data_IF_044464959492
#
_entry.id   IF_044464959492
#
_cell.length_a   1.000
_cell.length_b   1.000
_cell.length_c   1.000
_cell.angle_alpha   90.00
_cell.angle_beta   90.00
_cell.angle_gamma   90.00
#
_symmetry.space_group_name_H-M   'P 1'
#
loop_
_entity.id
_entity.type
_entity.pdbx_description
1 polymer ?
#
# COMPACT_ATOMS: atom_id res chain seq x y z
N UNK A 1 29.96 35.15 10.85
CA UNK A 1 29.47 34.62 9.33
C UNK A 1 28.01 34.52 9.18
N UNK A 2 27.83 35.16 8.06
CA UNK A 2 26.38 35.82 7.80
C UNK A 2 25.73 34.40 7.19
N UNK A 3 25.24 33.86 7.75
CA UNK A 3 24.37 32.68 6.88
C UNK A 3 23.44 32.89 6.28
N UNK A 4 23.35 32.23 4.86
CA UNK A 4 22.61 32.93 3.63
C UNK A 4 21.46 31.69 3.67
N UNK A 5 20.50 32.36 3.08
CA UNK A 5 18.71 31.65 3.02
C UNK A 5 19.13 30.89 2.43
N UNK A 6 18.48 29.94 2.14
CA UNK A 6 18.10 28.92 1.01
C UNK A 6 17.97 29.06 -0.04
N UNK A 7 18.28 28.74 -1.36
CA UNK A 7 17.38 28.75 -2.62
C UNK A 7 16.09 28.03 -2.72
N UNK A 8 15.54 28.83 -3.62
CA UNK A 8 14.11 27.41 -3.83
C UNK A 8 14.68 26.74 -4.31
N UNK A 9 13.52 25.18 -3.67
CA UNK A 9 13.80 23.86 -4.59
C UNK A 9 13.45 23.85 -5.64
N UNK A 10 14.39 23.19 -6.76
CA UNK A 10 14.37 23.26 -8.21
C UNK A 10 13.47 22.12 -8.20
N UNK A 11 13.37 21.51 -9.98
CA UNK A 11 12.60 20.41 -10.48
C UNK A 11 11.50 19.90 -9.55
N UNK A 12 10.97 20.45 -8.79
CA UNK A 12 9.59 19.39 -8.27
C UNK A 12 8.83 18.66 -8.81
N UNK A 13 8.95 17.09 -8.85
CA UNK A 13 7.93 16.54 -9.70
C UNK A 13 7.24 15.63 -8.78
N UNK A 14 6.12 15.30 -8.97
CA UNK A 14 5.02 14.87 -8.58
C UNK A 14 4.31 13.32 -8.94
N UNK A 15 5.15 12.17 -8.51
CA UNK A 15 3.89 10.81 -8.98
C UNK A 15 3.11 10.23 -8.84
N UNK A 16 1.40 10.24 -9.19
CA UNK A 16 0.76 9.26 -8.28
C UNK A 16 1.02 7.93 -7.88
N UNK A 17 0.77 7.67 -7.03
CA UNK A 17 0.82 6.27 -6.49
C UNK A 17 -1.07 6.18 -6.26
N UNK A 18 -0.88 4.38 -5.62
CA UNK A 18 -2.37 4.02 -4.92
C UNK A 18 -2.61 5.15 -3.39
N UNK A 19 -3.22 5.80 -3.37
CA UNK A 19 -3.91 6.39 -2.25
C UNK A 19 -2.16 6.98 -1.91
N UNK A 20 -1.38 7.40 -2.47
CA UNK A 20 -0.26 7.93 -2.49
C UNK A 20 0.01 8.74 -3.07
N UNK A 21 1.07 9.73 -3.22
CA UNK A 21 1.96 10.56 -4.12
C UNK A 21 3.60 10.61 -3.62
N UNK A 22 4.07 10.20 -4.67
CA UNK A 22 5.85 10.49 -4.32
C UNK A 22 6.37 11.87 -4.79
N UNK A 23 7.06 12.25 -3.87
CA UNK A 23 7.55 14.23 -4.38
C UNK A 23 9.00 13.68 -4.56
N UNK A 24 9.72 14.62 -4.95
CA UNK A 24 11.04 14.71 -5.63
C UNK A 24 11.91 16.05 -6.39
N UNK A 25 13.00 16.26 -6.09
CA UNK A 25 12.75 18.13 -6.12
C UNK A 25 14.75 17.76 -6.39
N UNK A 26 15.25 18.81 -6.80
CA UNK A 26 16.76 18.74 -6.42
C UNK A 26 16.99 19.74 -5.45
N UNK A 27 18.10 19.55 -4.68
CA UNK A 27 18.60 19.70 -3.98
C UNK A 27 18.44 21.95 -3.71
N UNK A 28 18.52 22.48 -2.50
CA UNK A 28 18.49 23.76 -2.75
C UNK A 28 20.10 23.90 -2.02
N UNK A 29 20.62 25.01 -2.39
CA UNK A 29 22.07 25.81 -1.91
C UNK A 29 21.47 26.70 -1.15
N UNK A 30 22.58 27.52 -0.10
CA UNK A 30 22.60 27.78 1.54
C UNK A 30 23.50 27.46 2.18
N UNK A 31 23.81 28.14 3.28
CA UNK A 31 24.38 27.58 4.83
C UNK A 31 23.48 26.49 5.17
N UNK A 32 24.35 25.23 5.67
CA UNK A 32 23.56 24.07 5.66
C UNK A 32 23.46 24.05 7.29
N UNK A 33 22.69 23.31 7.98
CA UNK A 33 21.86 22.13 7.76
C UNK A 33 20.68 22.90 6.94
N UNK A 34 19.92 22.59 6.30
CA UNK A 34 18.69 22.70 4.60
C UNK A 34 17.93 21.66 5.35
N UNK A 35 16.56 21.67 5.41
CA UNK A 35 15.77 21.32 5.63
C UNK A 35 14.42 21.48 4.87
N UNK A 36 13.74 20.72 4.34
CA UNK A 36 12.10 21.08 3.19
C UNK A 36 11.06 20.93 3.98
N UNK A 37 9.91 21.72 3.82
CA UNK A 37 8.55 21.76 4.59
C UNK A 37 7.35 21.40 3.21
N UNK A 38 6.98 20.55 2.98
CA UNK A 38 5.95 20.09 2.39
C UNK A 38 4.83 20.36 2.52
N UNK A 39 3.82 20.99 1.19
CA UNK A 39 2.82 21.53 1.50
C UNK A 39 1.84 20.81 0.66
N UNK A 40 0.35 20.57 0.66
CA UNK A 40 -0.73 20.55 -0.21
C UNK A 40 -1.16 21.32 -0.09
N UNK A 41 -1.71 21.85 -1.40
CA UNK A 41 -3.07 23.09 -2.12
C UNK A 41 -2.28 23.94 -1.37
N UNK A 42 -1.14 24.30 -1.81
CA UNK A 42 -0.22 25.58 -1.38
C UNK A 42 0.29 26.11 -0.05
N UNK A 43 -0.77 25.32 0.71
CA UNK A 43 -1.10 26.29 2.42
C UNK A 43 -1.00 24.51 3.30
N UNK A 44 -1.18 24.16 3.47
CA UNK A 44 -1.71 22.76 4.10
C UNK A 44 -0.50 22.28 4.28
N UNK A 45 0.83 22.02 5.33
CA UNK A 45 1.80 22.07 5.67
C UNK A 45 1.37 20.25 5.98
N UNK A 46 2.38 18.92 5.45
CA UNK A 46 2.21 17.97 5.32
C UNK A 46 3.46 16.94 5.98
N UNK A 47 4.34 17.55 6.21
CA UNK A 47 5.45 17.38 6.98
C UNK A 47 7.02 18.08 6.28
N UNK A 48 8.00 17.78 6.88
CA UNK A 48 9.51 18.24 6.94
C UNK A 48 10.54 16.97 6.85
N UNK A 49 11.07 16.75 6.05
CA UNK A 49 12.67 16.27 5.91
C UNK A 49 13.65 16.51 5.48
N UNK A 50 15.17 16.20 5.74
CA UNK A 50 16.10 16.08 5.47
C UNK A 50 16.44 15.90 3.63
N UNK A 51 15.80 14.71 3.19
CA UNK A 51 16.06 14.07 2.16
C UNK A 51 15.69 14.88 0.91
N UNK A 52 15.58 15.53 -0.58
CA UNK A 52 15.04 15.83 -1.62
C UNK A 52 14.06 14.87 -2.42
N UNK A 53 13.25 13.91 -1.22
CA UNK A 53 12.38 13.44 -1.75
C UNK A 53 11.15 13.31 -0.23
N UNK A 54 9.61 13.24 -0.61
CA UNK A 54 8.84 12.83 0.20
C UNK A 54 7.75 12.00 -0.23
N UNK A 55 6.98 11.15 0.51
CA UNK A 55 6.01 10.75 0.06
C UNK A 55 4.61 10.90 0.79
N UNK A 56 3.66 11.63 0.38
CA UNK A 56 2.60 12.01 0.98
C UNK A 56 1.57 11.04 0.91
N UNK A 57 0.95 10.10 1.62
CA UNK A 57 0.27 8.54 2.10
C UNK A 57 -1.33 9.14 2.45
N UNK A 58 -2.46 8.37 2.52
CA UNK A 58 -3.43 7.95 3.02
C UNK A 58 -4.52 8.85 2.49
N UNK A 59 -3.93 9.34 0.82
CA UNK A 59 -4.84 9.82 -0.31
C UNK A 59 -6.31 9.17 -0.58
N UNK A 60 -7.30 10.14 -0.81
CA UNK A 60 -8.06 9.35 -1.60
C UNK A 60 -7.78 9.01 -2.76
N UNK A 61 -8.07 7.66 -3.50
CA UNK A 61 -8.29 6.95 -5.03
C UNK A 61 -8.77 7.84 -5.60
N UNK A 62 -8.27 7.98 -7.35
CA UNK A 62 -8.40 9.18 -8.41
C UNK A 62 -8.83 10.62 -8.08
N UNK A 63 -7.88 10.93 -7.36
CA UNK A 63 -8.13 12.24 -6.41
C UNK A 63 -6.78 13.02 -6.97
N UNK A 64 -7.19 14.02 -7.52
CA UNK A 64 -6.02 14.96 -8.16
C UNK A 64 -5.44 15.92 -6.39
N UNK A 65 -4.04 16.11 -6.52
CA UNK A 65 -3.53 16.69 -5.63
C UNK A 65 -2.58 17.60 -6.00
N UNK A 66 -2.22 18.44 -5.16
CA UNK A 66 -1.42 19.53 -5.65
C UNK A 66 0.17 20.09 -4.06
N UNK A 67 0.98 20.44 -4.86
CA UNK A 67 2.34 20.27 -3.75
C UNK A 67 3.20 21.29 -4.13
N UNK A 68 3.86 22.26 -3.19
CA UNK A 68 4.72 22.92 -2.62
C UNK A 68 5.59 22.23 -2.01
N UNK A 69 7.23 22.95 -2.35
CA UNK A 69 7.91 22.19 -1.46
C UNK A 69 8.91 24.12 -1.23
N UNK A 70 9.24 24.12 0.58
CA UNK A 70 9.84 25.16 0.86
C UNK A 70 11.12 24.41 1.53
N UNK A 71 12.38 25.48 1.31
CA UNK A 71 13.61 25.02 1.82
C UNK A 71 13.94 25.78 3.48
N UNK A 72 14.33 25.15 3.93
CA UNK A 72 15.28 26.24 5.69
C UNK A 72 15.94 25.97 5.99
N UNK A 73 16.29 26.99 6.76
CA UNK A 73 17.93 26.89 7.76
C UNK A 73 17.89 27.92 8.28
N UNK A 74 18.71 28.39 9.44
CA UNK A 74 18.90 29.03 10.85
C UNK A 74 18.91 30.40 10.48
N UNK A 75 18.96 30.99 8.47
CA UNK A 75 18.40 32.46 8.05
C UNK A 75 16.88 32.18 7.84
N UNK A 76 16.75 31.37 7.38
CA UNK A 76 15.06 31.64 7.39
C UNK A 76 14.38 30.70 6.31
N UNK A 77 13.38 30.78 5.76
CA UNK A 77 12.63 29.91 4.49
C UNK A 77 12.93 30.35 3.39
N UNK A 78 13.27 29.65 2.36
CA UNK A 78 13.43 29.95 0.60
C UNK A 78 12.03 30.41 0.36
N UNK A 79 11.56 30.96 -0.97
CA UNK A 79 10.70 31.29 -1.55
C UNK A 79 9.90 29.76 -1.72
N UNK A 80 8.57 29.15 -1.63
CA UNK A 80 8.26 28.17 -2.49
C UNK A 80 9.03 27.44 -3.42
N UNK A 81 8.67 26.42 -3.78
CA UNK A 81 8.74 25.85 -5.87
C UNK A 81 7.52 26.26 -6.37
N UNK A 82 7.58 25.90 -7.75
CA UNK A 82 6.74 26.08 -8.20
C UNK A 82 5.64 24.55 -8.28
N UNK A 83 4.43 25.22 -8.39
CA UNK A 83 3.23 24.21 -8.05
C UNK A 83 3.39 22.69 -8.69
N UNK A 84 3.17 21.37 -8.18
CA UNK A 84 2.91 20.76 -8.97
C UNK A 84 2.08 19.21 -8.72
N UNK A 85 1.39 19.28 -10.07
CA UNK A 85 0.12 18.10 -9.72
C UNK A 85 0.50 16.44 -10.14
N UNK A 86 -0.34 15.88 -9.14
CA UNK A 86 -0.38 14.46 -9.34
C UNK A 86 -1.95 13.63 -9.41
N UNK A 87 -2.38 12.69 -9.53
CA UNK A 87 -3.70 11.62 -9.41
C UNK A 87 -3.16 10.61 -9.03
N UNK A 88 -3.82 10.11 -7.98
CA UNK A 88 -3.78 8.97 -7.05
C UNK A 88 -4.51 8.22 -7.97
N UNK A 89 -3.86 7.07 -8.23
CA UNK A 89 -4.16 5.87 -9.06
C UNK A 89 -5.53 4.96 -8.29
N UNK A 90 -6.60 4.68 -9.28
CA UNK A 90 -7.29 3.94 -8.88
C UNK A 90 -7.24 2.54 -7.81
N UNK A 91 -6.05 1.89 -7.77
CA UNK A 91 -5.51 1.03 -7.93
C UNK A 91 -3.93 0.24 -7.22
N UNK A 92 -3.70 -0.23 -5.79
CA UNK A 92 -2.43 -0.45 -5.57
C UNK A 92 -2.02 -0.89 -6.47
N UNK A 93 -0.01 -1.45 -6.25
CA UNK A 93 0.51 -2.25 -6.73
C UNK A 93 -0.48 -3.71 -6.49
N UNK A 94 -0.64 -4.34 -7.59
CA UNK A 94 -1.11 -5.58 -7.70
C UNK A 94 -0.65 -6.61 -6.96
N UNK A 95 0.88 -6.54 -6.59
CA UNK A 95 1.74 -7.63 -5.50
C UNK A 95 1.46 -6.86 -4.51
N UNK A 96 0.85 -5.88 -3.92
CA UNK A 96 1.04 -5.51 -2.68
C UNK A 96 -0.83 -5.89 -2.19
N UNK A 97 -0.45 -6.25 -0.72
CA UNK A 97 -1.44 -6.46 -0.24
C UNK A 97 -2.48 -5.38 0.14
N UNK A 98 -3.89 -5.28 0.57
CA UNK A 98 -4.70 -4.74 0.47
C UNK A 98 -4.64 -4.10 1.91
N UNK A 99 -4.32 -2.33 2.11
CA UNK A 99 -4.43 -1.65 3.25
C UNK A 99 -5.11 -2.06 4.63
N UNK A 100 -4.62 -2.36 5.93
CA UNK A 100 -5.63 -2.93 6.77
C UNK A 100 -6.33 -1.95 7.49
N UNK A 101 -7.16 -2.76 8.01
CA UNK A 101 -9.06 -1.83 7.95
C UNK A 101 -9.11 -1.45 9.64
N UNK A 102 -9.92 -0.78 9.80
CA UNK A 102 -10.43 -0.40 11.27
C UNK A 102 -9.66 -0.80 12.20
N UNK A 103 -8.58 0.30 11.77
CA UNK A 103 -7.08 0.87 13.25
C UNK A 103 -7.97 1.35 14.69
N UNK A 104 -7.91 0.80 15.32
CA UNK A 104 -7.75 1.42 16.83
C UNK A 104 -6.61 1.61 17.64
N UNK A 105 -6.81 2.70 18.65
CA UNK A 105 -5.65 2.25 19.50
C UNK A 105 -6.06 2.82 20.76
N UNK A 106 -6.50 2.05 21.85
CA UNK A 106 -6.82 2.24 23.24
C UNK A 106 -5.80 2.28 24.48
N UNK A 107 -6.15 3.29 25.14
CA UNK A 107 -4.83 3.68 26.40
C UNK A 107 -5.78 2.84 27.91
N UNK A 108 -4.80 1.93 28.42
CA UNK A 108 -5.27 1.40 28.99
C UNK A 108 -4.24 1.55 30.16
N UNK A 109 -4.68 2.59 31.54
CA UNK A 109 -3.84 3.10 32.39
C UNK A 109 -4.30 2.54 33.91
N UNK A 110 -3.13 2.02 34.20
CA UNK A 110 -2.70 1.21 35.78
C UNK A 110 -2.76 2.38 36.76
N UNK A 111 -2.04 3.20 36.99
CA UNK A 111 -1.68 4.40 37.66
C UNK A 111 -0.87 5.45 37.08
N UNK A 112 -1.46 6.67 37.70
CA UNK A 112 -0.44 7.97 37.06
C UNK A 112 0.23 8.68 38.55
N UNK A 113 1.64 9.38 38.11
CA UNK A 113 1.66 9.75 38.75
C UNK A 113 2.05 11.23 38.11
N UNK A 114 2.60 12.29 38.80
CA UNK A 114 3.10 13.59 37.86
C UNK A 114 4.20 13.66 36.51
N UNK A 115 4.93 12.58 36.62
CA UNK A 115 5.46 12.26 35.96
C UNK A 115 6.02 10.91 35.01
N UNK A 116 4.76 10.39 35.34
CA UNK A 116 4.58 9.00 35.05
C UNK A 116 3.69 8.68 34.90
N UNK A 117 3.11 7.38 33.72
CA UNK A 117 2.50 6.38 33.10
C UNK A 117 2.53 5.18 33.54
N UNK A 118 1.94 4.27 33.93
CA UNK A 118 1.70 2.96 34.46
C UNK A 118 0.58 2.59 33.33
N UNK A 119 0.96 2.28 32.41
CA UNK A 119 -0.07 1.89 31.18
C UNK A 119 0.48 1.19 29.86
N UNK A 120 -0.53 1.15 28.96
CA UNK A 120 -0.22 0.56 27.48
C UNK A 120 -1.56 1.24 26.99
N UNK A 121 -0.71 0.84 25.57
CA UNK A 121 -2.40 1.26 24.57
C UNK A 121 -2.49 -0.13 23.36
N UNK A 122 -3.24 -0.78 23.48
CA UNK A 122 -4.12 -1.80 22.69
C UNK A 122 -4.14 -1.60 21.18
N UNK A 123 -3.28 -1.90 20.28
CA UNK A 123 -3.47 -1.43 18.68
C UNK A 123 -4.12 -2.52 17.97
N UNK A 124 -5.21 -2.15 17.33
CA UNK A 124 -6.30 -3.11 16.83
C UNK A 124 -6.36 -3.16 15.57
N UNK A 125 -6.10 -3.72 14.70
CA UNK A 125 -6.90 -3.91 13.09
C UNK A 125 -7.92 -4.95 12.60
N UNK A 126 -7.48 -4.94 11.30
CA UNK A 126 -8.67 -6.19 10.57
C UNK A 126 -7.71 -6.00 9.14
N UNK A 127 -7.51 -7.31 8.51
CA UNK A 127 -7.17 -7.48 7.12
C UNK A 127 -8.75 -6.91 6.63
N UNK A 128 -8.63 -6.25 5.29
CA UNK A 128 -9.44 -5.63 3.99
C UNK A 128 -10.75 -6.86 4.16
N UNK A 129 -11.98 -6.47 4.26
CA UNK A 129 -12.75 -8.02 3.80
C UNK A 129 -13.56 -7.43 2.80
N UNK A 130 -14.26 -8.65 2.15
CA UNK A 130 -14.82 -8.39 0.93
C UNK A 130 -15.83 -9.55 1.27
N UNK A 131 -17.44 -9.16 1.27
CA UNK A 131 -18.85 -9.78 1.16
C UNK A 131 -19.24 -10.95 -0.16
N UNK A 132 -18.26 -10.25 -0.91
CA UNK A 132 -18.41 -11.12 -2.47
C UNK A 132 -17.44 -11.17 -2.95
N UNK A 133 -17.04 -11.70 -3.89
CA UNK A 133 -15.98 -11.55 -5.05
C UNK A 133 -15.69 -10.51 -5.56
N UNK A 134 -14.20 -9.83 -5.38
CA UNK A 134 -14.58 -8.16 -5.22
C UNK A 134 -13.71 -8.32 -7.10
N UNK A 135 -13.40 -9.71 -7.47
CA UNK A 135 -12.78 -9.55 -9.13
C UNK A 135 -13.67 -9.21 -9.94
N UNK A 136 -13.64 -8.15 -10.57
CA UNK A 136 -14.67 -7.19 -11.73
C UNK A 136 -13.26 -7.83 -13.12
N UNK A 137 -14.18 -8.62 -13.83
CA UNK A 137 -13.58 -8.50 -15.35
C UNK A 137 -13.57 -7.01 -16.09
N UNK A 138 -12.64 -7.02 -16.74
CA UNK A 138 -12.24 -6.08 -17.76
C UNK A 138 -12.84 -5.78 -19.07
N UNK A 139 -13.45 -7.25 -19.07
CA UNK A 139 -14.08 -7.36 -20.63
C UNK A 139 -15.65 -8.39 -20.24
N UNK A 140 -16.56 -7.95 -21.39
CA UNK A 140 -17.78 -8.52 -20.94
C UNK A 140 -17.89 -9.49 -22.68
N UNK A 141 -18.17 -11.06 -22.11
CA UNK A 141 -18.46 -11.70 -23.31
C UNK A 141 -17.71 -12.83 -23.79
N UNK A 142 -17.93 -13.73 -25.17
CA UNK A 142 -16.62 -14.63 -25.00
C UNK A 142 -15.22 -13.63 -25.44
N UNK A 143 -14.25 -14.37 -25.12
CA UNK A 143 -13.01 -13.58 -25.00
C UNK A 143 -12.82 -13.86 -26.72
N UNK A 144 -12.20 -13.22 -27.23
CA UNK A 144 -12.13 -13.35 -28.63
C UNK A 144 -10.58 -14.00 -29.11
N UNK A 145 -9.69 -13.67 -27.90
CA UNK A 145 -8.52 -14.85 -27.78
C UNK A 145 -8.10 -14.99 -26.39
N UNK A 146 -7.97 -16.31 -26.12
CA UNK A 146 -7.91 -16.57 -24.47
C UNK A 146 -6.64 -17.63 -24.79
N UNK A 147 -5.43 -17.24 -22.95
CA UNK A 147 -4.82 -17.97 -22.68
C UNK A 147 -5.73 -19.03 -21.55
N UNK A 148 -5.16 -19.93 -21.25
CA UNK A 148 -5.37 -21.18 -20.80
C UNK A 148 -4.23 -21.48 -19.63
N UNK A 149 -4.82 -21.37 -17.90
CA UNK A 149 -3.77 -21.66 -17.46
C UNK A 149 -4.55 -22.99 -16.74
N UNK A 150 -3.40 -23.76 -16.49
CA UNK A 150 -3.73 -25.12 -15.98
C UNK A 150 -3.32 -25.20 -14.88
N UNK A 151 -4.07 -24.97 -13.80
CA UNK A 151 -3.91 -24.84 -12.22
C UNK A 151 -3.81 -26.11 -11.70
N UNK A 152 -2.44 -26.45 -11.57
CA UNK A 152 -1.92 -27.77 -11.24
C UNK A 152 -1.64 -28.25 -9.83
N UNK A 153 -1.68 -27.08 -8.89
CA UNK A 153 -2.22 -27.12 -7.56
C UNK A 153 -2.00 -25.56 -7.19
N UNK A 154 -2.99 -25.59 -5.72
CA UNK A 154 -2.89 -24.26 -4.92
C UNK A 154 -2.21 -24.58 -3.55
N UNK A 155 -1.44 -24.05 -3.05
CA UNK A 155 -0.76 -24.63 -1.40
C UNK A 155 -1.33 -23.00 -0.36
N UNK A 156 -1.55 -23.30 1.03
CA UNK A 156 -1.40 -22.23 1.51
C UNK A 156 -0.31 -22.61 2.84
N UNK A 157 0.31 -21.25 3.32
CA UNK A 157 1.48 -21.13 3.85
C UNK A 157 0.82 -21.78 5.47
N UNK A 158 -0.27 -21.22 5.68
CA UNK A 158 -1.18 -21.46 6.95
C UNK A 158 -1.70 -23.40 7.47
N UNK A 159 -1.34 -23.59 6.19
CA UNK A 159 -2.12 -25.44 5.37
C UNK A 159 -3.58 -25.11 5.31
N UNK A 160 -4.26 -23.89 5.48
CA UNK A 160 -5.42 -23.72 4.56
C UNK A 160 -5.54 -24.95 3.07
N UNK A 161 -6.78 -25.18 3.17
CA UNK A 161 -7.36 -25.36 1.35
C UNK A 161 -8.08 -24.61 0.57
N UNK A 162 -8.05 -24.55 -0.56
CA UNK A 162 -9.23 -24.01 -1.29
C UNK A 162 -10.37 -24.62 -0.86
N UNK A 163 -11.70 -23.70 -0.98
CA UNK A 163 -13.31 -24.53 -0.53
C UNK A 163 -13.99 -24.16 -1.60
N UNK A 164 -15.23 -25.28 -2.02
CA UNK A 164 -16.18 -24.73 -2.99
C UNK A 164 -16.51 -22.84 -2.77
N UNK A 165 -16.49 -22.29 -3.75
CA UNK A 165 -16.83 -21.38 -4.10
C UNK A 165 -15.78 -19.94 -3.68
N UNK A 166 -14.55 -20.49 -3.59
CA UNK A 166 -13.30 -19.61 -3.49
C UNK A 166 -13.08 -19.01 -5.09
N UNK A 167 -12.94 -17.76 -5.48
CA UNK A 167 -12.40 -17.59 -6.34
C UNK A 167 -11.18 -17.13 -6.56
N UNK A 168 -10.19 -17.87 -7.95
CA UNK A 168 -8.94 -17.24 -8.41
C UNK A 168 -9.57 -15.90 -9.61
N UNK A 169 -8.62 -15.03 -9.78
CA UNK A 169 -8.40 -14.12 -10.68
C UNK A 169 -6.80 -14.09 -11.34
N UNK A 170 -6.84 -13.60 -12.42
CA UNK A 170 -5.65 -13.63 -13.34
C UNK A 170 -5.49 -12.41 -13.77
N UNK A 171 -4.82 -11.39 -13.74
CA UNK A 171 -4.59 -10.10 -14.09
C UNK A 171 -3.16 -9.52 -14.67
N UNK A 172 -3.22 -8.51 -15.80
CA UNK A 172 -2.32 -7.95 -16.68
C UNK A 172 -2.28 -6.78 -16.09
N UNK A 173 -1.48 -6.15 -15.43
CA UNK A 173 -1.25 -5.20 -14.53
C UNK A 173 -2.55 -5.01 -13.77
N UNK A 174 -3.51 -3.96 -13.71
CA UNK A 174 -4.67 -4.07 -13.19
C UNK A 174 -5.47 -4.44 -13.31
N UNK A 175 -6.01 -4.70 -14.25
CA UNK A 175 -7.07 -5.69 -15.08
C UNK A 175 -7.10 -7.05 -15.07
N UNK A 176 -8.38 -7.72 -14.67
CA UNK A 176 -8.74 -8.53 -14.01
C UNK A 176 -8.90 -9.61 -15.73
N UNK A 177 -8.48 -9.91 -16.50
CA UNK A 177 -8.65 -10.61 -17.35
C UNK A 177 -8.99 -11.74 -17.35
N UNK A 178 -9.40 -12.47 -16.17
CA UNK A 178 -9.37 -14.15 -16.21
C UNK A 178 -10.33 -14.04 -14.94
N UNK A 179 -11.08 -14.85 -14.68
CA UNK A 179 -11.51 -15.59 -13.22
C UNK A 179 -11.88 -16.75 -13.57
N UNK A 180 -12.10 -17.47 -12.35
CA UNK A 180 -12.84 -18.86 -11.83
C UNK A 180 -12.92 -19.29 -11.05
N UNK A 181 -14.39 -19.90 -10.87
CA UNK A 181 -14.83 -20.44 -9.26
C UNK A 181 -14.03 -21.30 -9.31
N UNK A 182 -13.81 -21.74 -7.50
CA UNK A 182 -13.18 -23.15 -7.56
C UNK A 182 -14.47 -24.11 -7.12
N UNK A 183 -14.07 -25.42 -7.18
CA UNK A 183 -13.10 -26.11 -8.18
C UNK A 183 -13.63 -25.62 -9.68
N UNK A 184 -12.30 -25.56 -10.72
CA UNK A 184 -12.37 -24.96 -11.96
C UNK A 184 -12.50 -26.04 -12.87
N UNK A 185 -13.28 -25.78 -13.35
CA UNK A 185 -13.18 -26.28 -14.68
C UNK A 185 -12.51 -27.55 -15.27
N UNK A 186 -12.26 -28.55 -15.42
CA UNK A 186 -11.00 -29.54 -15.12
C UNK A 186 -9.25 -28.51 -15.44
N UNK A 187 -9.51 -27.79 -13.90
CA UNK A 187 -8.47 -27.50 -13.56
C UNK A 187 -8.22 -25.65 -14.78
N UNK A 188 -8.76 -24.97 -15.39
CA UNK A 188 -8.52 -24.32 -16.16
C UNK A 188 -9.36 -23.15 -15.89
N UNK A 189 -8.16 -22.27 -15.75
CA UNK A 189 -8.12 -20.54 -15.59
C UNK A 189 -8.61 -19.99 -16.88
N UNK A 190 -9.31 -19.13 -17.14
CA UNK A 190 -8.89 -18.25 -18.69
C UNK A 190 -8.73 -17.07 -18.78
N UNK A 191 -7.89 -16.50 -19.50
CA UNK A 191 -8.02 -15.17 -19.61
C UNK A 191 -8.09 -14.90 -20.63
N UNK A 192 -8.33 -13.20 -21.44
CA UNK A 192 -8.99 -12.87 -22.26
C UNK A 192 -7.98 -12.04 -22.81
N UNK A 193 -7.25 -11.99 -24.31
CA UNK A 193 -6.59 -11.26 -24.88
C UNK A 193 -7.41 -9.97 -25.25
N UNK A 194 -6.84 -8.89 -25.10
CA UNK A 194 -7.22 -7.58 -25.91
C UNK A 194 -7.55 -7.70 -27.33
N UNK A 195 -8.49 -7.24 -27.53
CA UNK A 195 -9.12 -7.09 -29.37
C UNK A 195 -9.04 -5.46 -29.63
N UNK A 196 -8.24 -4.85 -28.96
CA UNK A 196 -7.55 -3.34 -29.17
C UNK A 196 -8.82 -2.32 -28.37
N UNK A 197 -9.68 -2.64 -27.33
CA UNK A 197 -10.29 -1.56 -26.27
C UNK A 197 -9.71 -1.38 -25.21
N UNK A 198 -8.41 -2.39 -25.19
CA UNK A 198 -7.72 -1.92 -23.62
C UNK A 198 -8.80 -2.88 -22.37
N UNK A 199 -8.98 -4.30 -22.63
CA UNK A 199 -10.21 -4.72 -21.53
C UNK A 199 -9.30 -6.03 -21.51
N UNK A 200 -8.64 -6.65 -22.10
CA UNK A 200 -8.04 -7.50 -22.10
C UNK A 200 -6.48 -7.49 -21.82
N UNK A 201 -5.68 -8.82 -21.80
CA UNK A 201 -4.48 -8.59 -21.86
C UNK A 201 -3.30 -8.50 -23.05
N UNK A 202 -2.48 -8.12 -22.64
CA UNK A 202 -1.24 -7.77 -23.95
C UNK A 202 -0.24 -8.65 -23.95
N UNK A 203 -0.34 -9.44 -24.82
CA UNK A 203 0.93 -10.82 -25.26
C UNK A 203 2.52 -9.82 -24.55
N UNK A 204 2.93 -10.62 -24.07
CA UNK A 204 4.12 -10.24 -23.10
C UNK A 204 4.70 -9.47 -22.06
N UNK A 205 3.16 -9.36 -21.35
CA UNK A 205 2.95 -8.76 -19.96
C UNK A 205 2.79 -9.92 -19.14
N UNK A 206 3.68 -10.39 -18.19
CA UNK A 206 3.16 -11.12 -17.05
C UNK A 206 2.22 -10.70 -16.26
N UNK A 207 1.59 -12.52 -16.02
CA UNK A 207 0.24 -12.84 -15.64
C UNK A 207 0.53 -12.44 -14.12
N UNK A 208 -0.52 -12.50 -13.64
CA UNK A 208 -0.38 -11.89 -12.13
C UNK A 208 -1.47 -12.91 -11.36
N UNK A 209 -1.84 -13.39 -10.17
CA UNK A 209 -2.76 -14.17 -9.73
C UNK A 209 -3.24 -13.56 -8.42
N UNK A 210 -4.75 -13.87 -8.29
CA UNK A 210 -5.26 -13.17 -6.37
C UNK A 210 -6.17 -14.65 -6.54
N UNK A 211 -6.34 -14.87 -5.15
CA UNK A 211 -7.47 -15.79 -4.55
C UNK A 211 -8.14 -14.72 -3.47
N UNK A 212 -9.31 -14.73 -3.99
CA UNK A 212 -10.35 -14.58 -2.94
C UNK A 212 -10.96 -15.86 -2.24
N UNK A 213 -10.64 -15.88 -1.01
CA UNK A 213 -11.83 -16.30 0.05
C UNK A 213 -11.78 -16.20 0.79
N UNK A 214 -12.87 -17.14 1.46
CA UNK A 214 -13.26 -16.61 3.16
C UNK A 214 -14.05 -15.12 3.24
N UNK A 215 -14.39 -14.62 2.47
CA UNK A 215 -14.29 -12.59 2.54
C UNK A 215 -12.89 -11.95 2.33
N UNK A 216 -11.51 -12.78 2.12
CA UNK A 216 -10.19 -12.04 1.77
C UNK A 216 -9.92 -12.09 0.56
N UNK A 217 -8.54 -10.62 0.13
CA UNK A 217 -8.32 -11.27 -0.80
C UNK A 217 -6.47 -11.92 -0.53
N UNK A 218 -6.03 -12.74 -0.85
CA UNK A 218 -4.63 -13.70 -0.77
C UNK A 218 -3.90 -13.12 -1.68
N UNK A 219 -2.56 -12.59 -1.47
CA UNK A 219 -1.78 -12.29 -2.31
C UNK A 219 -0.88 -14.28 -2.85
N UNK A 220 -1.03 -14.12 -3.90
CA UNK A 220 -0.51 -15.35 -4.85
C UNK A 220 0.90 -15.28 -5.73
N UNK A 221 2.06 -16.20 -4.97
CA UNK A 221 2.87 -16.61 -6.26
C UNK A 221 2.91 -17.60 -7.17
N UNK A 222 3.28 -17.65 -8.41
CA UNK A 222 3.20 -18.38 -9.01
C UNK A 222 4.53 -18.93 -9.67
N UNK A 223 4.34 -20.41 -10.31
CA UNK A 223 5.44 -21.46 -10.36
C UNK A 223 5.13 -22.14 -11.65
N UNK A 224 5.90 -22.13 -12.58
CA UNK A 224 6.75 -21.04 -13.03
C UNK A 224 5.89 -19.96 -13.00
N UNK A 225 6.98 -18.73 -13.44
CA UNK A 225 6.73 -17.50 -13.61
C UNK A 225 5.85 -17.83 -14.83
N UNK A 226 4.42 -16.67 -15.03
CA UNK A 226 3.77 -16.72 -15.93
C UNK A 226 4.18 -15.85 -16.70
N UNK A 227 3.69 -15.62 -18.11
CA UNK A 227 3.85 -14.63 -19.63
C UNK A 227 2.32 -15.00 -20.39
N UNK A 228 1.72 -13.89 -20.86
CA UNK A 228 0.89 -13.95 -21.58
C UNK A 228 1.31 -13.90 -23.31
N UNK A 229 1.09 -15.15 -23.46
CA UNK A 229 1.51 -15.46 -25.18
C UNK A 229 0.81 -15.52 -26.35
N UNK A 230 -0.28 -14.99 -26.09
CA UNK A 230 -2.19 -14.92 -26.97
C UNK A 230 -2.65 -16.51 -26.83
N UNK A 231 -2.80 -17.50 -27.75
CA UNK A 231 -3.19 -18.76 -27.66
C UNK A 231 -2.73 -19.64 -27.25
N UNK A 232 -2.49 -19.49 -25.96
CA UNK A 232 -1.76 -20.54 -25.02
C UNK A 232 -2.15 -21.21 -24.21
N UNK A 233 -1.24 -22.56 -23.74
CA UNK A 233 -1.77 -23.27 -22.72
C UNK A 233 -0.67 -23.25 -21.52
N UNK A 234 -0.40 -23.11 -20.40
CA UNK A 234 0.46 -23.08 -19.55
C UNK A 234 -0.08 -23.42 -17.96
N UNK A 235 0.72 -24.53 -17.82
CA UNK A 235 0.54 -24.82 -16.40
C UNK A 235 1.35 -24.17 -15.24
N UNK A 236 0.66 -23.88 -13.91
CA UNK A 236 0.71 -22.85 -13.44
C UNK A 236 0.50 -23.84 -11.73
N UNK A 237 1.62 -23.24 -10.70
CA UNK A 237 1.40 -23.76 -9.14
C UNK A 237 1.03 -22.71 -8.64
N UNK A 238 0.20 -22.51 -7.62
CA UNK A 238 -0.18 -21.05 -6.80
C UNK A 238 0.38 -21.56 -5.48
N UNK A 239 1.06 -20.46 -4.99
CA UNK A 239 1.25 -20.55 -3.26
C UNK A 239 0.64 -19.02 -2.78
N UNK A 240 -0.06 -19.34 -2.02
CA UNK A 240 -0.66 -18.01 -1.11
C UNK A 240 0.33 -17.40 0.05
N UNK A 241 0.29 -16.71 0.21
CA UNK A 241 1.13 -16.54 1.59
C UNK A 241 0.04 -15.46 2.19
N UNK A 242 -0.29 -15.82 3.80
CA UNK A 242 -0.85 -14.97 4.52
C UNK A 242 0.11 -13.43 4.78
N UNK A 243 -0.63 -12.16 5.15
CA UNK A 243 -0.01 -11.37 5.12
C UNK A 243 0.19 -11.31 6.30
N UNK A 244 1.56 -10.43 6.60
CA UNK A 244 2.12 -9.83 7.56
C UNK A 244 2.05 -8.47 7.79
N UNK A 245 1.89 -7.66 8.69
CA UNK A 245 1.83 -6.33 9.14
C UNK A 245 2.98 -5.43 9.98
N UNK A 246 3.79 -4.33 9.32
CA UNK A 246 4.27 -3.47 9.61
C UNK A 246 3.42 -2.54 10.94
N UNK A 247 3.71 -2.57 12.20
CA UNK A 247 2.93 -1.29 12.95
C UNK A 247 4.16 0.11 13.14
N UNK A 248 3.70 0.90 12.90
CA UNK A 248 4.51 2.36 13.13
C UNK A 248 3.98 3.13 13.74
N UNK A 249 4.57 3.84 14.13
CA UNK A 249 4.03 4.95 15.92
C UNK A 249 4.97 6.03 15.76
N UNK A 250 4.03 7.19 16.06
CA UNK A 250 4.62 8.68 15.24
C UNK A 250 5.57 8.67 14.14
N UNK A 251 5.13 7.86 12.77
CA UNK A 251 5.89 7.57 11.77
C UNK A 251 7.03 6.77 11.30
N UNK A 252 7.36 6.46 12.76
CA UNK A 252 8.41 5.47 12.69
C UNK A 252 8.16 3.79 12.75
N UNK A 253 8.69 2.84 12.39
CA UNK A 253 8.69 1.38 12.45
C UNK A 253 8.62 1.30 14.16
N UNK A 254 7.53 0.82 14.20
CA UNK A 254 7.48 -0.07 15.76
C UNK A 254 7.93 -1.34 15.26
N UNK A 255 7.26 -2.25 15.25
CA UNK A 255 7.15 -3.76 14.94
C UNK A 255 7.49 -4.25 13.42
N UNK A 256 8.20 -4.83 12.98
CA UNK A 256 8.23 -5.02 11.40
C UNK A 256 7.43 -6.14 11.05
N UNK A 257 7.22 -6.83 11.63
CA UNK A 257 7.05 -8.64 11.33
C UNK A 257 5.33 -8.55 12.39
N UNK A 258 4.47 -8.65 12.41
CA UNK A 258 3.27 -9.28 12.71
C UNK A 258 2.67 -9.98 12.25
N UNK A 259 2.16 -11.32 12.78
CA UNK A 259 1.54 -12.49 11.93
C UNK A 259 -0.26 -11.87 12.76
N UNK A 260 -0.41 -11.00 13.80
CA UNK A 260 -1.60 -11.15 14.51
C UNK A 260 -1.87 -9.99 13.99
N UNK A 261 -3.39 -9.54 14.06
CA UNK A 261 -4.11 -8.24 14.17
C UNK A 261 -3.96 -6.96 15.39
N UNK A 262 -3.68 -7.57 16.38
CA UNK A 262 -3.52 -6.91 17.37
C UNK A 262 -2.16 -6.75 17.86
N UNK A 263 -2.05 -5.72 18.72
CA UNK A 263 -0.55 -5.57 19.34
C UNK A 263 -0.29 -4.69 20.59
N UNK A 264 0.27 -5.29 21.52
CA UNK A 264 0.31 -4.42 22.80
C UNK A 264 1.61 -3.63 23.18
N UNK A 265 1.38 -1.88 23.66
CA UNK A 265 2.48 -0.88 23.15
C UNK A 265 2.67 -1.01 24.61
N UNK A 266 3.58 -1.00 25.44
CA UNK A 266 3.70 -0.83 26.81
C UNK A 266 5.23 0.33 26.68
N UNK A 267 5.65 0.29 25.66
CA UNK A 267 6.56 1.77 25.82
C UNK A 267 6.28 3.06 25.95
N UNK A 268 5.23 3.16 26.26
CA UNK A 268 4.81 4.48 26.47
C UNK A 268 5.00 5.49 27.83
N UNK A 269 5.06 6.73 27.05
CA UNK A 269 5.19 8.18 28.07
C UNK A 269 4.26 9.02 28.68
N UNK A 270 4.13 9.50 29.79
CA UNK A 270 3.16 10.72 30.12
C UNK A 270 3.25 11.93 29.14
N UNK A 271 2.34 12.61 29.06
CA UNK A 271 1.89 13.85 28.51
C UNK A 271 2.59 13.92 26.99
N UNK A 272 2.30 12.24 26.36
CA UNK A 272 2.76 12.04 25.06
C UNK A 272 1.64 12.06 23.84
N UNK A 273 1.86 12.52 22.78
CA UNK A 273 0.71 11.78 21.58
C UNK A 273 1.03 10.85 20.69
N UNK A 274 0.68 9.85 20.50
CA UNK A 274 1.08 8.95 19.87
C UNK A 274 0.12 8.72 18.64
N UNK A 275 0.73 8.22 17.36
CA UNK A 275 -0.51 8.32 16.37
C UNK A 275 0.15 6.88 15.74
N UNK A 276 -0.52 6.03 15.79
CA UNK A 276 -0.16 4.55 14.94
C UNK A 276 -0.69 4.50 13.27
N UNK A 277 0.00 3.52 12.68
CA UNK A 277 -0.66 3.26 11.44
C UNK A 277 -0.21 1.83 11.24
N UNK A 278 -0.63 1.10 9.89
CA UNK A 278 -0.48 -0.18 9.74
C UNK A 278 -0.31 -0.49 8.23
N UNK A 279 0.83 -1.09 7.79
CA UNK A 279 0.42 -1.25 6.72
C UNK A 279 0.66 -2.85 6.29
N UNK A 280 0.63 -3.76 5.67
CA UNK A 280 0.47 -5.20 5.45
C UNK A 280 1.68 -5.13 4.43
N UNK A 281 1.98 -6.66 4.34
CA UNK A 281 3.28 -6.52 3.41
C UNK A 281 3.48 -8.37 3.00
N UNK A 282 3.44 -8.31 2.03
CA UNK A 282 3.52 -9.90 1.26
C UNK A 282 4.77 -10.33 1.94
N UNK A 283 5.41 -11.11 1.99
CA UNK A 283 6.49 -12.07 1.95
C UNK A 283 7.19 -12.87 1.33
N UNK A 284 6.21 -12.73 0.28
CA UNK A 284 6.84 -14.43 -0.94
C UNK A 284 7.82 -13.03 -1.64
N UNK A 285 8.82 -13.54 -2.31
CA UNK A 285 9.82 -12.81 -3.08
C UNK A 285 10.20 -11.78 -2.65
N UNK A 286 9.70 -10.59 -3.45
CA UNK A 286 10.12 -8.87 -3.01
C UNK A 286 8.99 -8.60 -1.82
N UNK A 287 9.27 -8.27 -1.13
CA UNK A 287 8.56 -7.78 -0.08
C UNK A 287 7.37 -6.58 -0.73
N UNK A 288 6.73 -6.47 -0.93
CA UNK A 288 5.34 -5.41 -1.03
C UNK A 288 4.83 -5.24 -0.19
N UNK A 289 4.84 -3.56 0.34
CA UNK A 289 4.23 -3.17 1.52
C UNK A 289 3.05 -2.84 0.90
N UNK A 290 1.47 -2.82 1.34
CA UNK A 290 0.43 -1.68 1.08
C UNK A 290 1.16 -0.64 1.51
N UNK A 291 -0.39 0.51 1.14
CA UNK A 291 -0.08 1.56 1.76
C UNK A 291 -1.06 1.37 3.08
N UNK A 292 -0.63 2.51 4.01
CA UNK A 292 -0.47 2.05 5.33
C UNK A 292 -1.86 2.18 5.41
N UNK A 293 -2.56 1.85 6.82
CA UNK A 293 -4.37 1.99 7.02
C UNK A 293 -4.21 4.03 7.15
N UNK A 294 -5.68 3.81 7.81
CA UNK A 294 -6.14 5.08 8.72
C UNK A 294 -5.30 5.41 9.91
N UNK A 295 -5.14 6.32 10.33
CA UNK A 295 -4.19 6.68 11.68
C UNK A 295 -4.97 6.33 12.94
N UNK A 296 -4.53 5.74 14.03
CA UNK A 296 -5.60 5.75 15.26
C UNK A 296 -4.13 6.22 16.02
N UNK A 297 -5.29 7.49 16.94
CA UNK A 297 -5.04 8.44 18.08
C UNK A 297 -4.65 8.44 19.46
N UNK A 298 -3.65 8.14 20.00
CA UNK A 298 -4.13 8.01 21.52
C UNK A 298 -3.04 9.24 22.25
N UNK A 299 -3.84 10.08 23.35
CA UNK A 299 -2.83 10.79 23.86
C UNK A 299 -3.08 10.48 25.36
N UNK A 300 -1.53 10.45 26.12
CA UNK A 300 -1.57 10.31 27.81
C UNK A 300 -1.54 11.58 28.28
N UNK A 301 -1.95 12.86 27.89
CA UNK A 301 -2.08 13.92 28.81
C UNK A 301 -3.20 13.48 29.92
N UNK A 302 -2.87 14.72 30.96
CA UNK A 302 -4.01 14.26 31.52
C UNK A 302 -4.93 15.19 31.19
N UNK A 303 -6.91 14.60 31.31
CA UNK A 303 -8.04 15.36 31.47
C UNK A 303 -8.14 15.94 32.33
#
# INVERSE_FOLDING_TARGET
>A
NTQLPPSTPANLSASGGNQQVSLSWSGSSGSPPITYQVYRYGDIFIGQTSSTSFTDQGLSKNTEYSYTVAAFNEAGPSAPSDMVYATTSSQGSLLAPYPPESLTAELTVNARASNYIDGYVDVDWSSAYFEADPFELSYSGNPFSAMVFVVTSVSFNDGSEMSDGDVIGVYDGDLCVGKGTWPLPQNNLVASQDDGSGNGFSPGNSAYFKIWKDGFIRTVVESPSQVFNGLDVQSVELTVSNDTYTLYRNGSELIPILTETTYTDTMIESEMEYVYHVSATNVLGNAYESNPSGTAMVSTYEV
#
